data_IF_062710653992
#
_entry.id   IF_062710653992
#
_cell.length_a   1.000
_cell.length_b   1.000
_cell.length_c   1.000
_cell.angle_alpha   90.00
_cell.angle_beta   90.00
_cell.angle_gamma   90.00
#
_symmetry.space_group_name_H-M   'P 1'
#
loop_
_entity.id
_entity.type
_entity.pdbx_description
1 polymer ?
#
# COMPACT_ATOMS: atom_id res chain seq x y z
N UNK A 1 -59.02 22.15 72.04
CA UNK A 1 -58.72 22.72 71.15
C UNK A 1 -57.40 22.12 69.76
N UNK A 2 -58.10 21.68 69.27
CA UNK A 2 -57.67 22.22 67.40
C UNK A 2 -56.16 22.75 67.44
N UNK A 3 -54.98 21.69 67.41
CA UNK A 3 -54.46 22.03 65.49
C UNK A 3 -53.29 21.20 65.54
N UNK A 4 -53.11 20.93 63.92
CA UNK A 4 -52.22 19.24 64.27
C UNK A 4 -50.67 19.82 64.00
N UNK A 5 -50.24 18.28 63.85
CA UNK A 5 -48.71 18.03 63.31
C UNK A 5 -48.37 18.54 61.63
N UNK A 6 -47.38 18.85 61.36
CA UNK A 6 -46.53 19.17 60.06
C UNK A 6 -45.19 18.44 59.63
N UNK A 7 -45.45 17.04 59.41
CA UNK A 7 -44.40 16.47 59.43
C UNK A 7 -43.78 16.67 57.47
N UNK A 8 -42.75 17.32 57.50
CA UNK A 8 -41.86 18.02 56.15
C UNK A 8 -41.24 16.77 55.77
N UNK A 9 -41.58 15.93 54.65
CA UNK A 9 -40.86 14.55 54.06
C UNK A 9 -40.49 14.90 53.24
N UNK A 10 -38.71 15.23 52.65
CA UNK A 10 -38.19 15.55 51.53
C UNK A 10 -38.07 14.48 50.43
N UNK A 11 -38.63 14.67 49.77
CA UNK A 11 -38.73 14.08 48.59
C UNK A 11 -37.86 14.28 47.62
N UNK A 12 -36.35 13.22 47.63
CA UNK A 12 -35.08 13.62 46.87
C UNK A 12 -35.72 12.22 45.67
N UNK A 13 -36.44 12.98 44.64
CA UNK A 13 -36.54 13.38 42.65
C UNK A 13 -35.25 12.76 42.17
N UNK A 14 -34.80 11.43 42.15
CA UNK A 14 -34.01 10.54 41.23
C UNK A 14 -34.90 10.87 39.91
N UNK A 15 -34.00 11.80 39.07
CA UNK A 15 -34.29 11.99 37.69
C UNK A 15 -33.25 11.24 37.13
N UNK A 16 -33.06 10.02 36.58
CA UNK A 16 -32.67 9.16 35.76
C UNK A 16 -32.75 9.86 34.68
N UNK A 17 -31.62 10.46 34.07
CA UNK A 17 -31.34 10.96 32.62
C UNK A 17 -30.67 9.55 32.05
N UNK A 18 -31.88 9.45 31.25
CA UNK A 18 -31.33 8.47 30.50
C UNK A 18 -30.99 8.99 28.76
N UNK A 19 -29.39 9.03 29.48
CA UNK A 19 -28.43 9.15 28.82
C UNK A 19 -28.77 8.38 27.26
N UNK A 20 -29.09 8.76 26.25
CA UNK A 20 -29.00 8.04 24.70
C UNK A 20 -27.57 8.62 24.60
N UNK A 21 -27.22 7.18 24.12
CA UNK A 21 -25.79 7.50 23.83
C UNK A 21 -25.84 7.43 22.28
N UNK A 22 -25.07 8.50 21.40
CA UNK A 22 -25.14 8.46 20.14
C UNK A 22 -24.71 6.87 19.79
N UNK A 23 -26.17 6.23 18.77
CA UNK A 23 -25.38 5.36 18.08
C UNK A 23 -24.31 5.75 17.08
N UNK A 24 -23.03 5.03 17.71
CA UNK A 24 -22.14 4.89 16.27
C UNK A 24 -22.56 4.25 14.97
N UNK A 25 -22.97 5.49 14.59
CA UNK A 25 -23.03 5.68 12.55
C UNK A 25 -21.88 4.89 12.31
N UNK A 26 -22.06 3.42 11.78
CA UNK A 26 -20.86 2.51 11.29
C UNK A 26 -20.83 3.11 9.99
N UNK A 27 -20.00 4.37 9.71
CA UNK A 27 -18.86 5.24 8.98
C UNK A 27 -18.28 3.88 8.24
N UNK A 28 -18.72 3.65 7.26
CA UNK A 28 -18.11 2.48 5.93
C UNK A 28 -17.03 2.50 5.81
N UNK A 29 -15.91 2.26 6.58
CA UNK A 29 -14.49 2.67 6.20
C UNK A 29 -14.15 2.37 4.85
N UNK A 30 -13.68 3.84 4.23
CA UNK A 30 -13.32 3.80 3.08
C UNK A 30 -12.54 2.96 2.20
N UNK A 31 -13.33 2.43 0.95
CA UNK A 31 -12.60 1.60 -0.12
C UNK A 31 -11.17 2.20 0.11
N UNK A 32 -10.29 0.69 -0.67
CA UNK A 32 -9.17 1.19 -1.00
C UNK A 32 -9.24 2.31 -2.07
N UNK A 33 -8.29 3.41 -2.51
CA UNK A 33 -8.05 4.07 -3.72
C UNK A 33 -8.30 3.49 -4.76
N UNK A 34 -8.18 1.76 -4.99
CA UNK A 34 -8.02 1.44 -6.51
C UNK A 34 -9.01 0.41 -6.50
N UNK A 35 -10.14 0.48 -7.11
CA UNK A 35 -11.61 -0.18 -6.53
C UNK A 35 -11.99 -1.21 -7.09
N UNK A 36 -11.48 -0.75 -8.86
CA UNK A 36 -11.39 -2.10 -9.46
C UNK A 36 -10.65 -3.19 -9.23
N UNK A 37 -9.46 -3.28 -8.36
CA UNK A 37 -8.61 -4.28 -8.08
C UNK A 37 -9.28 -5.57 -7.76
N UNK A 38 -8.48 -6.56 -7.20
CA UNK A 38 -8.98 -7.64 -6.96
C UNK A 38 -9.56 -7.58 -5.26
N UNK A 39 -10.58 -7.87 -4.95
CA UNK A 39 -11.17 -7.98 -3.73
C UNK A 39 -10.63 -8.19 -2.60
N UNK A 40 -10.34 -7.56 -1.74
CA UNK A 40 -9.38 -8.06 -0.67
C UNK A 40 -10.40 -8.81 0.26
N UNK A 41 -9.99 -10.35 1.08
CA UNK A 41 -10.05 -11.83 1.82
C UNK A 41 -11.16 -10.72 2.88
N UNK A 42 -12.45 -11.26 2.96
CA UNK A 42 -13.24 -10.65 3.68
C UNK A 42 -12.75 -11.29 5.33
N UNK A 43 -11.67 -10.96 5.33
CA UNK A 43 -11.32 -11.50 7.02
C UNK A 43 -12.00 -10.54 8.32
N UNK A 44 -12.48 -11.19 9.26
CA UNK A 44 -13.17 -10.17 10.37
C UNK A 44 -11.78 -9.62 10.78
N UNK A 45 -11.99 -8.10 11.48
CA UNK A 45 -11.32 -7.53 12.16
C UNK A 45 -10.60 -8.29 13.63
N UNK A 46 -9.75 -8.63 13.87
CA UNK A 46 -9.12 -9.02 14.55
C UNK A 46 -8.16 -8.24 15.86
N UNK A 47 -8.31 -8.47 17.62
CA UNK A 47 -7.28 -7.34 17.99
C UNK A 47 -6.08 -7.31 17.69
N UNK A 48 -5.49 -6.35 17.99
CA UNK A 48 -3.93 -6.23 17.44
C UNK A 48 -3.01 -5.02 18.14
N UNK A 49 -2.03 -4.63 18.00
CA UNK A 49 -1.18 -3.83 17.91
C UNK A 49 -1.56 -2.64 16.75
N UNK A 50 -1.51 -1.65 17.24
CA UNK A 50 -1.86 -0.11 16.71
C UNK A 50 -0.31 -0.18 15.48
N UNK A 51 -0.40 0.56 14.69
CA UNK A 51 0.45 0.01 13.67
C UNK A 51 0.76 1.51 13.44
N UNK A 52 2.20 2.30 13.61
CA UNK A 52 2.43 3.45 13.27
C UNK A 52 3.72 3.38 11.89
N UNK A 53 2.87 3.76 10.66
CA UNK A 53 3.82 3.78 9.61
C UNK A 53 4.61 4.50 9.04
N UNK A 54 5.39 5.33 8.94
CA UNK A 54 6.46 6.34 7.74
C UNK A 54 6.44 5.59 6.23
N UNK A 55 6.77 6.45 5.62
CA UNK A 55 7.17 6.63 4.20
C UNK A 55 8.28 7.71 3.94
N UNK A 56 9.28 7.22 3.95
CA UNK A 56 10.45 8.13 2.94
C UNK A 56 10.55 7.55 0.86
N UNK A 57 9.87 8.76 0.48
CA UNK A 57 9.76 8.25 -0.96
C UNK A 57 11.23 8.82 -1.63
N UNK A 58 12.16 8.17 -2.63
CA UNK A 58 12.90 8.72 -3.32
C UNK A 58 13.04 8.50 -5.13
N UNK A 59 13.07 10.01 -5.28
CA UNK A 59 12.63 9.94 -7.39
C UNK A 59 14.24 10.14 -7.94
N UNK A 60 14.71 9.61 -8.58
CA UNK A 60 15.59 9.28 -9.88
C UNK A 60 15.42 9.63 -11.32
N UNK A 61 16.38 9.90 -11.65
CA UNK A 61 16.29 9.89 -13.42
C UNK A 61 17.10 8.71 -13.52
N UNK A 62 16.13 7.69 -14.72
CA UNK A 62 16.55 6.30 -15.20
C UNK A 62 17.47 6.39 -16.47
N UNK A 63 18.21 7.40 -16.54
CA UNK A 63 18.83 7.98 -17.68
C UNK A 63 19.00 7.21 -19.45
N UNK A 64 17.21 6.26 -19.06
CA UNK A 64 16.87 5.38 -20.47
C UNK A 64 15.97 6.86 -21.26
N UNK A 65 15.19 7.40 -20.94
CA UNK A 65 14.87 8.93 -21.69
C UNK A 65 14.76 10.53 -20.85
N UNK A 66 14.50 11.06 -21.42
CA UNK A 66 14.46 12.62 -20.50
C UNK A 66 13.14 12.68 -19.71
N UNK A 67 12.09 11.74 -19.65
CA UNK A 67 11.35 12.12 -18.44
C UNK A 67 10.97 10.89 -18.03
N UNK A 68 11.93 9.89 -18.12
CA UNK A 68 12.82 8.94 -17.36
C UNK A 68 12.89 9.23 -15.92
N UNK A 69 12.40 8.20 -14.91
CA UNK A 69 12.50 8.02 -13.84
C UNK A 69 12.67 6.86 -12.75
N UNK A 70 12.91 6.75 -11.97
CA UNK A 70 12.75 5.71 -11.42
C UNK A 70 12.58 5.94 -9.56
N UNK A 71 11.25 5.26 -8.93
CA UNK A 71 10.81 5.38 -7.60
C UNK A 71 11.78 4.49 -6.64
N UNK A 72 11.56 4.78 -5.92
CA UNK A 72 11.57 4.21 -4.45
C UNK A 72 10.99 4.37 -3.50
N UNK A 73 10.04 3.35 -2.87
CA UNK A 73 9.57 3.43 -1.66
C UNK A 73 10.27 3.45 -0.15
N UNK A 74 10.48 3.86 0.65
CA UNK A 74 10.93 2.83 1.52
C UNK A 74 9.90 3.45 2.77
N UNK A 75 9.73 2.12 3.02
CA UNK A 75 8.06 2.14 4.28
C UNK A 75 8.57 1.66 5.82
N UNK A 76 8.70 2.00 6.49
CA UNK A 76 9.24 1.59 7.88
C UNK A 76 7.69 1.59 8.64
N UNK A 77 7.47 0.68 9.38
CA UNK A 77 6.48 0.18 10.63
C UNK A 77 6.85 -0.34 11.48
N UNK A 78 5.91 0.46 13.18
CA UNK A 78 6.47 -0.01 14.40
C UNK A 78 4.92 -0.12 15.01
N UNK A 79 5.35 -0.35 16.26
CA UNK A 79 4.33 -0.56 17.31
C UNK A 79 4.67 0.56 18.59
N UNK A 80 3.75 1.68 19.40
CA UNK A 80 4.59 1.74 20.37
C UNK A 80 5.11 1.23 21.60
N UNK A 81 5.20 0.06 21.39
CA UNK A 81 5.57 -0.79 22.45
C UNK A 81 7.01 -1.36 21.99
N UNK A 82 6.97 -1.60 20.35
CA UNK A 82 7.92 -2.27 20.06
C UNK A 82 7.62 -4.06 19.74
N UNK A 83 6.72 -4.29 20.17
CA UNK A 83 6.37 -5.52 19.80
C UNK A 83 5.79 -5.84 18.04
N UNK A 84 5.66 -6.96 17.81
CA UNK A 84 5.33 -7.60 16.40
C UNK A 84 4.02 -6.38 15.53
N UNK A 85 4.34 -5.59 14.83
CA UNK A 85 3.47 -4.81 14.27
C UNK A 85 2.49 -6.05 13.73
N UNK A 86 1.00 -5.24 13.58
CA UNK A 86 -0.16 -6.40 13.04
C UNK A 86 0.60 -6.23 11.50
N UNK A 87 -0.11 -7.59 11.34
CA UNK A 87 0.25 -8.09 9.48
C UNK A 87 -0.96 -6.96 8.19
N UNK A 88 -0.25 -6.64 7.56
CA UNK A 88 -0.88 -5.90 6.50
C UNK A 88 -1.92 -7.17 6.25
N UNK A 89 -2.99 -6.66 5.69
CA UNK A 89 -3.57 -7.10 4.42
C UNK A 89 -3.50 -7.52 2.49
N UNK A 90 -3.78 -5.64 2.59
CA UNK A 90 -3.47 -4.86 1.33
C UNK A 90 -2.98 -3.69 1.30
N UNK A 91 -1.46 -3.60 0.62
CA UNK A 91 -0.87 -2.14 0.42
C UNK A 91 -1.18 -1.81 -1.00
N UNK A 92 -1.49 -0.62 -1.42
CA UNK A 92 -1.53 0.17 -2.44
C UNK A 92 -0.26 1.01 -2.38
N UNK A 93 0.48 0.79 -3.73
CA UNK A 93 1.55 2.10 -3.67
C UNK A 93 0.77 3.32 -4.82
N UNK A 94 0.77 4.37 -4.67
CA UNK A 94 0.16 5.39 -5.07
C UNK A 94 1.39 6.68 -5.78
N UNK A 95 1.15 6.30 -6.87
CA UNK A 95 1.88 7.03 -7.98
C UNK A 95 0.89 8.85 -8.31
N UNK A 96 2.10 10.01 -8.53
CA UNK A 96 1.54 11.06 -8.37
C UNK A 96 0.47 11.30 -9.96
N UNK A 97 -0.02 11.87 -10.22
CA UNK A 97 -0.85 11.76 -11.70
C UNK A 97 -0.09 12.05 -12.59
N UNK A 98 0.84 12.75 -12.90
CA UNK A 98 1.95 12.87 -13.30
C UNK A 98 2.95 11.59 -13.84
N UNK A 99 2.62 10.56 -13.24
CA UNK A 99 3.72 9.86 -13.41
C UNK A 99 2.78 8.66 -14.33
N UNK A 100 3.56 8.52 -15.45
CA UNK A 100 3.07 7.39 -16.62
C UNK A 100 3.62 5.64 -15.91
N UNK A 101 2.78 4.86 -15.98
CA UNK A 101 3.71 3.61 -15.90
C UNK A 101 3.29 3.23 -17.70
N UNK A 102 4.61 2.40 -18.14
CA UNK A 102 4.75 1.75 -19.32
C UNK A 102 4.66 0.69 -19.59
N UNK A 103 4.17 -0.09 -18.82
CA UNK A 103 4.18 -1.36 -18.80
C UNK A 103 4.10 -1.95 -20.19
N UNK A 104 3.18 -1.63 -20.85
CA UNK A 104 3.32 -2.39 -22.29
C UNK A 104 4.31 -2.43 -22.99
N UNK A 105 5.69 -1.88 -22.77
CA UNK A 105 6.86 -1.21 -23.08
C UNK A 105 7.80 -2.52 -22.57
N UNK A 106 7.46 -3.32 -21.54
CA UNK A 106 8.16 -4.73 -20.78
C UNK A 106 7.77 -5.98 -21.10
N UNK A 107 8.39 -6.92 -21.26
CA UNK A 107 8.08 -8.38 -21.43
C UNK A 107 7.27 -9.10 -19.99
N UNK A 108 6.50 -9.26 -20.19
CA UNK A 108 5.40 -10.15 -18.92
C UNK A 108 6.36 -11.47 -18.18
N UNK A 109 6.48 -11.67 -17.26
CA UNK A 109 6.72 -12.67 -16.49
C UNK A 109 5.44 -13.04 -15.79
N UNK A 110 4.87 -14.44 -16.27
CA UNK A 110 3.85 -14.95 -15.67
C UNK A 110 4.03 -15.69 -13.78
N UNK A 111 2.93 -15.60 -13.38
CA UNK A 111 2.91 -16.08 -11.87
C UNK A 111 3.62 -17.25 -11.83
N UNK A 112 2.82 -18.34 -12.88
CA UNK A 112 3.35 -19.41 -13.66
C UNK A 112 4.64 -20.07 -13.42
N UNK A 113 5.28 -19.09 -14.42
CA UNK A 113 6.60 -19.25 -14.41
C UNK A 113 7.67 -18.78 -13.28
N UNK A 114 6.92 -17.59 -13.04
CA UNK A 114 8.44 -17.27 -11.55
C UNK A 114 7.62 -18.04 -10.47
N UNK A 115 6.39 -18.98 -10.35
CA UNK A 115 6.17 -19.77 -9.04
C UNK A 115 7.71 -21.17 -9.27
N UNK A 116 7.55 -21.91 -10.89
CA UNK A 116 8.08 -22.88 -11.36
C UNK A 116 9.24 -23.14 -11.54
N UNK A 117 9.91 -21.62 -11.99
CA UNK A 117 11.12 -21.51 -12.53
C UNK A 117 11.75 -20.59 -11.59
N UNK A 118 11.37 -19.99 -10.96
CA UNK A 118 12.48 -19.05 -9.96
C UNK A 118 12.02 -17.74 -11.10
N UNK A 119 12.59 -16.77 -10.53
CA UNK A 119 13.33 -15.81 -11.31
C UNK A 119 13.93 -15.60 -12.87
N UNK A 120 14.98 -16.88 -12.54
CA UNK A 120 15.75 -17.37 -13.89
C UNK A 120 14.49 -17.87 -14.70
N UNK A 121 13.19 -18.11 -14.41
CA UNK A 121 12.48 -18.39 -15.57
C UNK A 121 11.74 -16.92 -16.09
N UNK A 122 11.72 -15.92 -15.87
CA UNK A 122 11.09 -14.80 -16.19
C UNK A 122 12.23 -14.45 -17.41
N UNK A 123 10.82 -13.80 -18.30
CA UNK A 123 11.65 -13.41 -19.20
C UNK A 123 12.83 -12.04 -19.37
N UNK A 124 13.80 -12.01 -19.91
CA UNK A 124 14.93 -11.35 -20.05
C UNK A 124 14.60 -9.84 -20.33
N UNK A 125 14.47 -9.21 -19.58
CA UNK A 125 13.61 -7.57 -19.10
C UNK A 125 12.29 -7.36 -18.51
N UNK A 126 11.85 -8.56 -18.24
CA UNK A 126 10.65 -7.90 -17.36
C UNK A 126 10.70 -7.57 -15.96
N UNK A 127 12.03 -7.96 -15.58
CA UNK A 127 11.87 -7.19 -13.94
C UNK A 127 12.36 -5.80 -14.08
N UNK A 128 11.04 -5.08 -13.62
CA UNK A 128 11.02 -4.22 -13.49
C UNK A 128 11.26 -3.06 -12.11
N UNK A 129 11.78 -3.26 -11.11
CA UNK A 129 12.17 -3.06 -9.99
C UNK A 129 12.97 -4.43 -9.24
N UNK A 130 13.26 -3.47 -7.74
CA UNK A 130 14.06 -4.39 -7.02
C UNK A 130 13.88 -3.78 -5.25
N UNK A 131 14.06 -4.59 -4.97
CA UNK A 131 13.94 -4.23 -3.17
C UNK A 131 14.51 -4.88 -2.17
N UNK A 132 14.54 -4.36 -0.90
CA UNK A 132 14.78 -5.57 0.24
C UNK A 132 13.38 -5.13 1.43
N UNK A 133 13.44 -6.22 2.07
CA UNK A 133 11.91 -6.42 3.05
C UNK A 133 13.21 -7.08 4.20
N UNK A 134 12.33 -5.85 5.22
CA UNK A 134 12.58 -6.68 6.83
C UNK A 134 11.49 -7.07 7.40
N UNK A 135 11.30 -8.51 7.79
CA UNK A 135 10.22 -9.35 8.35
C UNK A 135 10.63 -9.39 9.89
N UNK A 136 9.91 -9.17 10.58
CA UNK A 136 9.68 -9.54 12.08
C UNK A 136 10.24 -10.67 12.48
N UNK A 137 11.16 -11.51 12.91
CA UNK A 137 11.85 -10.54 14.26
C UNK A 137 12.82 -9.38 13.47
N UNK A 138 13.46 -10.24 12.69
CA UNK A 138 15.22 -9.61 12.28
C UNK A 138 15.31 -10.50 10.89
N UNK A 139 14.74 -10.71 9.81
CA UNK A 139 15.00 -11.25 8.46
C UNK A 139 15.03 -10.08 7.60
N UNK A 140 16.01 -9.91 6.90
CA UNK A 140 15.94 -9.14 6.00
C UNK A 140 16.07 -10.19 4.48
N UNK A 141 15.28 -9.51 3.01
CA UNK A 141 15.45 -10.94 2.29
C UNK A 141 15.28 -9.76 1.16
N UNK A 142 15.76 -9.90 -0.04
CA UNK A 142 15.46 -9.81 -1.17
C UNK A 142 14.18 -9.70 -1.71
N UNK A 143 13.81 -8.31 -2.91
CA UNK A 143 12.56 -8.15 -2.92
C UNK A 143 13.12 -7.96 -4.96
N UNK A 144 12.46 -8.92 -5.74
CA UNK A 144 12.30 -8.30 -7.26
C UNK A 144 10.82 -8.35 -7.99
N UNK A 145 10.88 -7.50 -8.86
CA UNK A 145 9.53 -6.84 -9.59
C UNK A 145 9.33 -7.41 -10.59
N UNK A 146 8.43 -7.99 -10.93
CA UNK A 146 8.51 -8.21 -12.29
C UNK A 146 7.01 -7.75 -12.89
N UNK A 147 7.08 -7.40 -14.35
CA UNK A 147 6.11 -6.89 -15.18
C UNK A 147 5.40 -7.82 -15.61
N UNK A 148 3.66 -7.59 -15.19
CA UNK A 148 3.38 -8.73 -15.19
C UNK A 148 1.90 -8.63 -16.32
N UNK A 149 1.12 -9.47 -16.80
CA UNK A 149 -0.09 -9.16 -17.18
C UNK A 149 -1.20 -10.70 -17.08
N UNK A 150 -2.16 -10.09 -16.28
CA UNK A 150 -2.99 -10.95 -15.64
C UNK A 150 -3.93 -11.42 -16.65
N UNK A 151 -4.71 -12.60 -16.46
CA UNK A 151 -5.35 -13.06 -17.13
C UNK A 151 -6.99 -12.34 -17.31
N UNK A 152 -7.35 -11.57 -17.29
CA UNK A 152 -8.41 -10.59 -17.72
C UNK A 152 -7.68 -9.22 -18.36
N UNK A 153 -6.40 -9.62 -18.84
CA UNK A 153 -5.76 -8.67 -19.75
C UNK A 153 -5.21 -7.24 -18.91
N UNK A 154 -5.72 -7.05 -17.79
CA UNK A 154 -4.88 -6.16 -16.61
C UNK A 154 -3.73 -6.27 -16.71
N UNK A 155 -2.82 -5.05 -16.65
CA UNK A 155 -1.52 -4.96 -16.41
C UNK A 155 -1.27 -4.58 -15.02
N UNK A 156 0.23 -5.21 -14.21
CA UNK A 156 0.17 -4.85 -12.77
C UNK A 156 2.15 -5.83 -12.35
N UNK A 157 2.18 -6.19 -11.22
CA UNK A 157 3.72 -6.13 -11.09
C UNK A 157 3.59 -7.81 -10.14
N UNK A 158 4.54 -8.53 -10.44
CA UNK A 158 4.36 -9.59 -9.68
C UNK A 158 6.02 -9.38 -8.32
N UNK A 159 5.50 -8.89 -7.08
CA UNK A 159 6.65 -8.85 -6.38
C UNK A 159 7.15 -10.32 -5.69
N UNK A 160 8.54 -10.62 -5.87
CA UNK A 160 8.55 -11.50 -5.28
C UNK A 160 9.54 -11.68 -3.61
N UNK A 161 9.67 -12.44 -2.90
CA UNK A 161 10.60 -12.11 -1.94
C UNK A 161 11.23 -13.74 -1.88
N UNK A 162 12.03 -14.09 -2.46
CA UNK A 162 12.46 -15.70 -2.82
C UNK A 162 12.67 -16.34 -1.33
N UNK A 163 13.36 -15.53 -0.22
CA UNK A 163 13.33 -16.59 0.93
C UNK A 163 12.36 -16.50 2.22
N UNK A 164 11.22 -16.21 1.80
CA UNK A 164 10.12 -17.08 2.08
C UNK A 164 9.01 -17.20 0.99
N UNK A 165 9.31 -17.51 0.15
CA UNK A 165 8.24 -18.20 -1.37
C UNK A 165 7.54 -17.38 -1.44
N UNK A 166 7.17 -16.04 -1.50
CA UNK A 166 5.91 -15.09 -1.34
C UNK A 166 6.26 -14.66 -3.16
N UNK A 167 5.14 -14.55 -3.65
CA UNK A 167 4.89 -13.86 -4.82
C UNK A 167 3.23 -13.69 -4.43
N UNK A 168 3.56 -12.02 -4.77
CA UNK A 168 2.74 -10.81 -4.31
C UNK A 168 2.16 -10.06 -5.63
N UNK A 169 0.74 -10.44 -5.91
CA UNK A 169 0.45 -10.11 -6.96
C UNK A 169 -0.34 -8.46 -7.06
N UNK A 170 0.12 -7.85 -7.82
CA UNK A 170 -0.21 -6.12 -7.63
C UNK A 170 -0.87 -5.78 -8.97
N UNK A 171 -2.04 -5.22 -8.75
CA UNK A 171 -2.93 -4.68 -9.89
C UNK A 171 -2.57 -3.49 -10.00
N UNK A 172 -2.52 -2.72 -11.67
CA UNK A 172 -2.42 -1.58 -11.93
C UNK A 172 -3.57 -0.82 -12.24
N UNK A 173 -3.82 -0.16 -11.57
CA UNK A 173 -4.94 0.93 -11.72
C UNK A 173 -4.99 2.12 -11.15
N UNK A 174 -6.52 2.94 -12.12
CA UNK A 174 -6.92 3.98 -12.09
C UNK A 174 -6.89 4.63 -10.47
N UNK A 175 -6.28 5.51 -9.99
CA UNK A 175 -6.57 5.89 -8.54
C UNK A 175 -8.53 6.64 -8.60
N UNK A 176 -8.91 6.60 -7.77
CA UNK A 176 -10.69 7.04 -7.78
C UNK A 176 -11.36 7.13 -6.47
N UNK A 177 -12.49 7.95 -6.07
CA UNK A 177 -12.95 8.11 -4.83
C UNK A 177 -12.45 9.18 -4.74
N UNK A 178 -11.90 10.09 -4.62
CA UNK A 178 -11.60 11.68 -3.86
C UNK A 178 -11.26 12.93 -5.16
N UNK A 179 -12.01 13.53 -5.43
CA UNK A 179 -11.77 14.95 -6.17
C UNK A 179 -10.93 15.10 -5.36
N UNK A 180 -9.77 15.49 -6.37
CA UNK A 180 -8.54 16.20 -5.68
C UNK A 180 -7.48 15.35 -5.63
N UNK A 181 -7.63 14.00 -5.33
CA UNK A 181 -6.29 13.66 -5.24
C UNK A 181 -5.36 13.96 -5.69
N UNK A 182 -3.89 13.71 -5.55
CA UNK A 182 -3.01 13.87 -6.37
C UNK A 182 -2.14 12.83 -7.29
N UNK A 183 -3.22 11.78 -6.64
CA UNK A 183 -2.46 10.39 -7.46
C UNK A 183 -3.03 9.97 -8.91
N UNK A 184 -2.56 9.38 -9.82
CA UNK A 184 -3.45 8.80 -10.66
C UNK A 184 -3.58 7.57 -11.08
N UNK A 185 -2.25 7.01 -10.58
CA UNK A 185 -2.51 5.67 -10.63
C UNK A 185 -2.29 4.89 -9.28
N UNK A 186 -2.03 3.02 -9.36
CA UNK A 186 -1.68 3.00 -8.38
C UNK A 186 -1.56 1.54 -8.18
N UNK A 187 -0.59 0.58 -7.43
CA UNK A 187 -0.37 -0.76 -7.87
C UNK A 187 -0.92 -1.57 -6.62
N UNK A 188 -2.06 -1.64 -6.57
CA UNK A 188 -2.89 -2.79 -5.42
C UNK A 188 -2.27 -4.17 -5.39
N UNK A 189 -1.84 -4.27 -4.11
CA UNK A 189 -1.17 -5.70 -3.54
C UNK A 189 -1.93 -6.18 -2.61
N UNK A 190 -2.55 -7.36 -2.93
CA UNK A 190 -3.13 -8.43 -1.55
C UNK A 190 -1.86 -8.93 -1.25
N UNK A 191 -2.17 -9.16 0.03
CA UNK A 191 -1.64 -10.32 0.93
C UNK A 191 -2.63 -11.39 1.78
N UNK A 192 -2.34 -12.48 0.65
CA UNK A 192 -3.40 -13.51 0.71
C UNK A 192 -2.84 -14.43 1.85
N UNK A 193 -3.40 -14.90 2.79
CA UNK A 193 -2.03 -15.70 3.62
C UNK A 193 -3.16 -16.76 4.22
N UNK A 194 -3.40 -18.04 4.31
CA UNK A 194 -3.76 -19.21 4.63
C UNK A 194 -3.46 -18.89 6.14
N UNK A 195 -2.72 -18.60 6.75
CA UNK A 195 -2.49 -18.95 8.41
C UNK A 195 -3.30 -17.32 8.59
N UNK A 196 -3.87 -18.02 10.09
CA UNK A 196 -4.52 -17.35 10.91
C UNK A 196 -4.05 -16.00 11.52
N UNK A 197 -4.78 -14.57 11.22
CA UNK A 197 -4.13 -13.11 11.54
C UNK A 197 -3.16 -12.92 12.10
N UNK A 198 -2.96 -13.14 13.49
CA UNK A 198 -2.27 -13.63 14.74
C UNK A 198 -0.64 -13.90 13.95
N UNK A 199 -1.07 -15.10 13.29
CA UNK A 199 0.41 -15.94 13.04
C UNK A 199 0.83 -15.16 11.67
N UNK A 200 0.44 -14.60 10.77
CA UNK A 200 0.70 -13.61 9.78
C UNK A 200 1.99 -13.11 9.98
N UNK A 201 2.99 -12.79 9.01
CA UNK A 201 3.83 -12.32 8.83
C UNK A 201 3.99 -10.64 8.80
N UNK A 202 5.35 -9.89 9.40
CA UNK A 202 4.80 -8.56 9.69
C UNK A 202 5.99 -7.89 8.82
N UNK A 203 5.93 -6.90 7.92
CA UNK A 203 6.92 -6.15 7.58
C UNK A 203 7.35 -5.16 8.47
N UNK A 204 8.33 -4.66 8.98
CA UNK A 204 9.06 -3.64 10.09
C UNK A 204 9.30 -2.70 9.22
N UNK A 205 10.64 -3.08 7.35
CA UNK A 205 10.38 -1.89 6.76
C UNK A 205 10.46 -2.48 5.09
N UNK A 206 9.84 -2.17 4.55
CA UNK A 206 9.84 -2.08 2.88
C UNK A 206 10.03 -1.42 2.15
N UNK A 207 11.14 -1.83 1.55
CA UNK A 207 11.98 -0.74 0.27
C UNK A 207 11.85 -1.60 -0.87
N UNK A 208 11.16 -0.99 -1.98
CA UNK A 208 10.77 -1.37 -3.41
C UNK A 208 11.03 -0.35 -4.03
N UNK A 209 11.87 -0.41 -5.47
CA UNK A 209 11.96 0.47 -6.49
C UNK A 209 11.25 0.16 -7.61
N UNK A 210 10.60 0.83 -8.16
CA UNK A 210 9.92 0.87 -9.24
C UNK A 210 10.81 1.72 -10.80
N UNK A 211 10.68 1.41 -11.35
CA UNK A 211 12.00 1.70 -12.71
C UNK A 211 12.78 0.92 -13.30
N UNK A 212 12.82 0.82 -14.53
CA UNK A 212 13.74 0.45 -15.50
C UNK A 212 13.96 0.48 -16.31
N UNK A 213 15.06 0.49 -17.47
CA UNK A 213 14.72 0.65 -19.02
C UNK A 213 14.90 -0.37 -19.60
N UNK A 214 14.51 -0.38 -21.38
CA UNK A 214 14.83 -1.16 -21.78
C UNK A 214 14.86 -1.08 -23.35
N UNK A 215 16.18 -0.93 -23.89
CA UNK A 215 16.34 -1.40 -25.32
C UNK A 215 15.15 -2.17 -26.59
N UNK A 216 14.90 -1.93 -27.34
CA UNK A 216 14.10 -2.67 -28.23
C UNK A 216 14.80 -2.11 -29.51
N UNK A 217 14.05 -2.24 -30.92
CA UNK A 217 14.09 -2.22 -32.27
C UNK A 217 13.89 -0.97 -32.50
N UNK A 218 12.85 -0.20 -31.27
CA UNK A 218 12.29 1.14 -31.51
C UNK A 218 12.88 1.88 -30.50
N UNK A 219 13.61 1.51 -29.49
CA UNK A 219 14.75 2.69 -29.26
C UNK A 219 14.44 1.99 -27.34
N UNK A 220 15.02 3.13 -26.99
CA UNK A 220 14.94 3.18 -25.30
C UNK A 220 13.78 3.75 -24.55
N UNK A 221 13.13 2.22 -23.72
CA UNK A 221 11.78 3.09 -22.85
C UNK A 221 12.19 3.29 -21.81
N UNK A 222 11.19 3.49 -21.02
CA UNK A 222 11.48 4.14 -19.73
C UNK A 222 10.50 3.24 -18.94
N UNK A 223 10.45 2.63 -17.91
CA UNK A 223 9.61 1.97 -17.14
C UNK A 223 8.24 3.22 -16.59
N UNK A 224 8.91 3.70 -16.08
CA UNK A 224 8.29 4.84 -15.57
C UNK A 224 8.74 6.62 -16.47
N UNK A 225 8.05 7.13 -16.62
CA UNK A 225 7.92 9.04 -16.21
C UNK A 225 7.00 9.38 -16.14
N UNK A 226 8.04 10.77 -15.85
CA UNK A 226 7.30 11.88 -15.17
C UNK A 226 7.21 12.91 -15.86
N UNK A 227 5.63 13.54 -16.64
CA UNK A 227 5.71 14.54 -16.82
C UNK A 227 5.30 16.30 -16.53
N UNK A 228 5.48 15.80 -14.83
CA UNK A 228 6.23 17.18 -14.30
C UNK A 228 7.22 17.67 -14.19
N UNK A 229 7.52 18.78 -14.21
CA UNK A 229 8.20 19.76 -15.06
C UNK A 229 9.70 19.72 -13.72
N UNK A 230 10.97 19.48 -14.50
CA UNK A 230 11.73 19.48 -13.03
C UNK A 230 11.60 20.40 -11.45
N UNK A 231 11.94 20.13 -10.61
CA UNK A 231 11.74 20.42 -9.49
C UNK A 231 10.32 20.87 -8.59
N UNK A 232 9.38 20.70 -9.59
CA UNK A 232 7.65 20.51 -9.11
C UNK A 232 7.61 19.22 -8.29
N UNK A 233 6.80 19.19 -7.23
CA UNK A 233 6.67 17.81 -6.29
C UNK A 233 5.99 17.14 -7.05
N UNK A 234 6.33 15.77 -6.63
CA UNK A 234 5.86 15.00 -6.80
C UNK A 234 4.82 14.27 -5.79
N UNK A 235 4.09 13.38 -5.38
CA UNK A 235 3.54 13.35 -4.47
C UNK A 235 3.73 11.57 -4.73
N UNK A 236 3.91 10.65 -3.66
CA UNK A 236 3.70 9.73 -3.29
C UNK A 236 3.18 9.05 -2.62
N UNK A 237 2.99 7.91 -2.33
CA UNK A 237 2.00 7.23 -1.45
C UNK A 237 2.04 5.90 -1.00
N UNK A 238 1.61 5.62 0.55
CA UNK A 238 1.46 4.20 0.39
C UNK A 238 -0.23 3.71 0.86
N UNK A 239 -1.13 3.40 0.36
CA UNK A 239 -2.01 3.55 1.36
C UNK A 239 -2.20 1.98 2.07
N UNK A 240 -2.77 1.20 3.26
CA UNK A 240 -2.38 0.24 3.83
C UNK A 240 -3.61 -0.07 4.73
N UNK A 241 -3.82 -1.33 4.39
CA UNK A 241 -5.14 -1.98 5.47
C UNK A 241 -4.46 -3.42 5.95
N UNK A 242 -4.30 -3.39 7.51
CA UNK A 242 -4.18 -4.62 8.15
C UNK A 242 -5.37 -5.32 9.02
N UNK A 243 -4.79 -6.86 9.33
CA UNK A 243 -5.97 -7.92 9.79
C UNK A 243 -6.81 -7.12 11.46
N UNK A 244 -6.40 -5.56 11.83
CA UNK A 244 -7.10 -5.36 13.05
C UNK A 244 -8.13 -4.45 12.34
N UNK A 245 -8.09 -4.15 10.86
CA UNK A 245 -9.03 -3.26 10.27
C UNK A 245 -8.40 -1.80 10.46
N UNK A 246 -7.53 -1.70 10.71
CA UNK A 246 -6.68 -0.88 10.52
C UNK A 246 -6.42 -0.41 9.38
N UNK A 247 -6.59 1.43 8.82
CA UNK A 247 -6.20 1.66 8.09
C UNK A 247 -5.08 2.88 8.03
N UNK A 248 -4.01 3.02 7.30
CA UNK A 248 -3.01 3.90 7.33
C UNK A 248 -2.58 4.30 5.89
N UNK A 249 -2.56 5.68 5.44
CA UNK A 249 -2.24 6.36 4.65
C UNK A 249 -0.56 7.31 4.68
N UNK A 250 -0.14 6.69 4.16
CA UNK A 250 1.37 7.57 4.07
C UNK A 250 1.64 8.11 2.93
N UNK A 251 2.31 9.53 2.62
CA UNK A 251 2.30 10.05 1.80
C UNK A 251 3.80 10.84 1.89
N UNK A 252 4.79 11.34 0.98
CA UNK A 252 5.65 12.00 0.66
C UNK A 252 5.86 12.64 -0.39
N UNK A 253 6.50 14.40 -0.13
CA UNK A 253 6.40 15.00 -1.74
C UNK A 253 7.79 15.19 -1.70
N UNK A 254 8.67 14.81 -3.27
CA UNK A 254 9.96 14.51 -3.39
C UNK A 254 10.07 15.12 -5.12
N UNK A 255 11.03 15.97 -5.08
CA UNK A 255 10.81 17.16 -6.60
C UNK A 255 11.50 16.34 -7.59
N UNK A 256 10.97 16.37 -8.39
CA UNK A 256 11.35 15.87 -9.97
C UNK A 256 12.56 16.08 -9.75
N UNK A 257 13.72 14.90 -10.61
CA UNK A 257 14.80 15.81 -10.44
C UNK A 257 15.04 16.41 -12.10
N UNK A 258 16.27 16.91 -11.77
CA UNK A 258 16.71 17.15 -13.41
C UNK A 258 17.05 16.06 -14.17
N UNK A 259 16.23 16.09 -15.46
CA UNK A 259 17.35 14.93 -16.49
C UNK A 259 18.93 15.07 -16.63
N UNK A 260 19.53 14.20 -16.87
CA UNK A 260 20.75 14.46 -16.85
C UNK A 260 21.11 14.45 -18.17
N UNK A 261 22.08 15.85 -18.41
CA UNK A 261 22.22 16.17 -19.88
C UNK A 261 23.58 15.00 -20.69
#
# INVERSE_FOLDING_TARGET
MRRPSTTIAAVIGCTALLSVAPGAAGGESPGPPTPGGPAAPADAAVDGPVNFDTLTATVTPDHGYFTGITVEFDRTSRTESGEKPSAATQFVFLFDRSIRINADRFPVCSRTELATHGIAGCPTGSQVGSGTAQIHPATTADVFVFNTRYSDGDHGVLITIPATGAILENTLEPVTGHPGSPYGVGLDELLPSPLPPQQRSATTRFRVTFGTTRTDHTGTHSYLESFALPGQPLELGIWSRFVTGQIIQTTDSVPRPSPIP
#
